data_IF_929325141723
#
_entry.id   IF_929325141723
#
_cell.length_a   1.000
_cell.length_b   1.000
_cell.length_c   1.000
_cell.angle_alpha   90.00
_cell.angle_beta   90.00
_cell.angle_gamma   90.00
#
_symmetry.space_group_name_H-M   'P 1'
#
loop_
_entity.id
_entity.type
_entity.pdbx_description
1 polymer ?
#
# COMPACT_ATOMS: atom_id res chain seq x y z
N UNK A 1 9.31 7.87 -6.12
CA UNK A 1 7.64 8.01 -6.28
C UNK A 1 7.27 9.29 -6.00
N UNK A 2 6.51 10.02 -6.82
CA UNK A 2 6.92 11.33 -6.55
C UNK A 2 4.80 11.56 -6.29
N UNK A 3 4.29 12.79 -5.65
CA UNK A 3 3.19 12.99 -5.30
C UNK A 3 2.56 13.26 -6.35
N UNK A 4 1.20 12.81 -6.76
CA UNK A 4 0.07 13.28 -8.05
C UNK A 4 0.16 14.86 -8.20
N UNK A 5 0.38 15.23 -9.48
CA UNK A 5 -0.04 16.88 -9.73
C UNK A 5 -1.00 17.43 -8.91
N UNK A 6 -1.11 18.05 -8.50
CA UNK A 6 -2.14 19.31 -7.42
C UNK A 6 -2.59 18.49 -5.77
N UNK A 7 -1.44 17.42 -5.44
CA UNK A 7 -1.80 17.34 -4.02
C UNK A 7 -1.66 18.23 -3.23
N UNK A 8 -2.18 18.47 -2.37
CA UNK A 8 -1.76 19.34 -1.34
C UNK A 8 -0.18 18.87 -0.92
N UNK A 9 0.16 20.18 -0.90
CA UNK A 9 1.78 20.97 0.11
C UNK A 9 1.62 20.29 1.39
N UNK A 10 3.15 19.59 1.99
CA UNK A 10 2.80 18.90 2.76
C UNK A 10 2.24 17.67 3.90
N UNK A 11 1.77 16.65 2.41
CA UNK A 11 1.20 15.76 2.19
C UNK A 11 1.91 14.58 1.95
N UNK A 12 2.29 13.85 3.13
CA UNK A 12 3.22 12.70 2.31
C UNK A 12 2.20 11.37 2.10
N UNK A 13 2.55 10.09 1.76
CA UNK A 13 1.74 8.91 1.22
C UNK A 13 1.36 8.24 2.22
N UNK A 14 0.23 8.00 2.33
CA UNK A 14 -0.69 7.79 3.86
C UNK A 14 -1.44 6.47 3.59
N UNK A 15 -1.23 5.28 4.22
CA UNK A 15 -1.81 4.24 4.22
C UNK A 15 -2.89 3.89 5.20
N UNK A 16 -4.03 4.96 5.53
CA UNK A 16 -4.69 4.35 6.60
C UNK A 16 -5.35 3.18 6.59
N UNK A 17 -6.36 2.70 5.77
CA UNK A 17 -6.91 1.51 5.67
C UNK A 17 -5.99 0.41 4.94
N UNK A 18 -5.59 -0.60 6.12
CA UNK A 18 -4.81 -1.35 5.83
C UNK A 18 -5.33 -2.53 5.37
N UNK A 19 -6.45 -2.91 5.08
CA UNK A 19 -7.32 -3.86 4.72
C UNK A 19 -7.17 -4.00 3.16
N UNK A 20 -6.81 -2.77 2.69
CA UNK A 20 -7.04 -2.94 1.26
C UNK A 20 -5.83 -2.61 0.21
N UNK A 21 -5.66 -3.42 -0.26
CA UNK A 21 -3.86 -3.03 -0.82
C UNK A 21 -3.98 -1.20 -1.79
N UNK A 22 -2.54 -1.42 -2.16
CA UNK A 22 -2.15 -0.13 -3.38
C UNK A 22 -2.27 -0.92 -4.49
N UNK A 23 -2.65 -0.11 -5.34
CA UNK A 23 -2.55 -0.56 -6.80
C UNK A 23 -1.24 -0.20 -7.30
N UNK A 24 -0.25 -1.03 -7.96
CA UNK A 24 0.90 -0.40 -8.74
C UNK A 24 0.79 -0.55 -10.09
N UNK A 25 0.83 0.00 -10.75
CA UNK A 25 0.76 -0.25 -12.28
C UNK A 25 2.37 -0.22 -12.70
N UNK A 26 2.75 -0.78 -13.31
CA UNK A 26 4.21 -1.21 -13.81
C UNK A 26 3.90 -0.76 -15.92
N UNK A 27 4.58 -0.18 -16.32
CA UNK A 27 4.25 0.41 -17.60
C UNK A 27 5.80 -0.44 -18.03
N UNK A 28 6.03 -0.58 -19.61
CA UNK A 28 7.32 -0.99 -19.86
C UNK A 28 6.94 -0.49 -21.13
N UNK A 29 7.77 1.05 -21.87
CA UNK A 29 8.03 1.28 -23.04
C UNK A 29 8.87 0.78 -23.50
N UNK A 30 9.26 1.27 -25.07
CA UNK A 30 10.39 0.61 -26.10
C UNK A 30 11.59 2.06 -25.59
N UNK A 31 12.96 1.53 -25.91
CA UNK A 31 13.82 2.52 -25.06
C UNK A 31 13.88 3.45 -24.13
N UNK A 32 14.70 4.38 -23.82
CA UNK A 32 14.86 4.94 -22.94
C UNK A 32 14.00 6.61 -23.66
N UNK A 33 13.03 6.67 -22.37
CA UNK A 33 12.05 7.71 -22.18
C UNK A 33 12.23 8.46 -21.03
N UNK A 34 11.71 9.77 -21.23
CA UNK A 34 11.76 10.89 -20.45
C UNK A 34 10.67 10.28 -19.69
N UNK A 35 10.51 10.23 -18.26
CA UNK A 35 9.34 10.23 -17.67
C UNK A 35 7.74 11.51 -18.13
N UNK A 36 7.92 12.37 -18.28
CA UNK A 36 7.55 13.70 -18.64
C UNK A 36 6.33 12.77 -20.15
N UNK A 37 7.48 12.76 -21.20
CA UNK A 37 7.09 11.97 -22.25
C UNK A 37 6.40 10.90 -22.46
N UNK A 38 6.41 10.32 -21.36
CA UNK A 38 6.13 8.61 -21.23
C UNK A 38 4.30 8.20 -20.47
N UNK A 39 4.10 9.69 -20.38
CA UNK A 39 2.53 9.75 -19.87
C UNK A 39 1.51 9.73 -20.82
N UNK A 40 2.47 10.31 -22.71
CA UNK A 40 1.97 10.07 -23.89
C UNK A 40 2.11 9.01 -24.99
N UNK A 41 3.36 7.67 -24.56
CA UNK A 41 3.48 7.21 -25.07
C UNK A 41 2.55 5.59 -24.73
N UNK A 42 2.43 4.96 -25.70
CA UNK A 42 1.39 3.87 -25.55
C UNK A 42 2.62 2.91 -24.84
N UNK A 43 2.14 2.09 -23.90
CA UNK A 43 3.48 1.20 -23.38
C UNK A 43 3.18 -0.48 -24.08
N UNK A 44 4.54 -0.49 -24.55
CA UNK A 44 4.68 -2.14 -25.23
C UNK A 44 3.84 -2.83 -24.42
N UNK A 45 3.79 -3.07 -22.53
CA UNK A 45 3.48 -4.27 -22.13
C UNK A 45 2.69 -3.08 -20.78
N UNK A 46 1.76 -3.35 -19.83
CA UNK A 46 1.28 -2.80 -18.73
C UNK A 46 1.06 -3.72 -17.84
N UNK A 47 1.40 -4.13 -16.76
CA UNK A 47 0.87 -5.06 -15.45
C UNK A 47 0.43 -4.17 -14.48
N UNK A 48 -0.48 -4.41 -13.59
CA UNK A 48 -1.01 -3.80 -12.13
C UNK A 48 -0.88 -4.98 -10.75
N UNK A 49 0.00 -4.61 -9.99
CA UNK A 49 -0.22 -5.68 -9.14
C UNK A 49 -0.37 -4.97 -7.62
N UNK A 50 -0.98 -6.03 -6.63
CA UNK A 50 -1.46 -5.16 -5.48
C UNK A 50 -0.48 -5.45 -4.81
N UNK A 51 -0.14 -4.07 -4.07
CA UNK A 51 0.44 -4.47 -2.95
C UNK A 51 -0.12 -4.51 -1.51
N UNK A 52 -0.69 -5.95 -0.56
CA UNK A 52 -1.01 -5.98 0.50
C UNK A 52 -0.13 -5.39 1.53
N UNK A 53 -1.24 -4.98 2.62
CA UNK A 53 -0.65 -4.44 3.85
C UNK A 53 -1.22 -5.01 5.28
N UNK A 54 -1.91 -6.29 4.88
CA UNK A 54 -2.26 -7.37 6.02
C UNK A 54 -1.26 -8.64 5.07
N UNK A 55 -0.76 -9.53 5.74
CA UNK A 55 -0.47 -10.57 5.29
C UNK A 55 -1.39 -11.22 5.04
N UNK A 56 -2.08 -12.60 4.21
CA UNK A 56 -2.49 -13.64 4.37
C UNK A 56 -3.05 -14.07 5.89
N UNK A 57 -4.22 -14.58 6.27
CA UNK A 57 -4.75 -15.18 8.11
C UNK A 57 -4.16 -13.88 8.99
N UNK A 58 -3.49 -13.25 8.61
CA UNK A 58 -3.55 -12.13 9.72
C UNK A 58 -5.28 -11.34 9.96
N UNK A 59 -4.99 -11.42 11.36
CA UNK A 59 -6.36 -11.14 12.46
C UNK A 59 -6.10 -9.17 12.39
N UNK A 60 -7.31 -8.79 12.31
CA UNK A 60 -7.51 -7.45 12.72
C UNK A 60 -8.03 -7.03 13.65
N UNK A 61 -7.90 -6.66 14.79
CA UNK A 61 -8.78 -6.47 16.27
C UNK A 61 -8.96 -4.89 16.38
N UNK A 62 -9.95 -4.57 16.43
CA UNK A 62 -10.05 -3.01 16.99
C UNK A 62 -9.80 -3.06 18.97
N UNK A 63 -8.63 -2.34 19.04
CA UNK A 63 -9.06 -2.42 20.91
C UNK A 63 -9.67 -1.41 21.35
N UNK A 64 -10.16 -1.49 22.63
CA UNK A 64 -10.84 -0.40 23.25
C UNK A 64 -11.30 -0.73 24.86
N UNK A 65 -9.97 -0.87 25.41
CA UNK A 65 -9.97 -1.52 26.88
C UNK A 65 -9.40 -0.33 27.43
N UNK A 66 -10.77 0.65 28.85
CA UNK A 66 -10.00 1.44 29.28
C UNK A 66 -10.04 2.63 28.69
N UNK A 67 -8.21 3.07 28.83
CA UNK A 67 -7.77 4.45 28.10
C UNK A 67 -7.07 3.96 26.97
N UNK A 68 -7.16 2.89 26.30
CA UNK A 68 -6.47 1.81 25.83
C UNK A 68 -7.40 2.23 24.15
N UNK A 69 -6.52 2.69 23.38
CA UNK A 69 -7.26 2.96 21.59
C UNK A 69 -6.22 2.19 20.83
N UNK A 70 -6.59 1.16 20.37
CA UNK A 70 -5.26 0.91 19.25
C UNK A 70 -6.23 -0.53 18.35
N UNK A 71 -5.30 -1.09 17.25
CA UNK A 71 -5.70 -2.06 16.38
C UNK A 71 -4.37 -3.16 16.83
N UNK A 72 -5.05 -4.44 17.74
CA UNK A 72 -4.38 -5.27 17.28
C UNK A 72 -4.13 -6.46 15.89
N UNK A 73 -2.90 -6.99 15.70
CA UNK A 73 -2.53 -7.43 14.30
C UNK A 73 -2.01 -8.76 15.12
N UNK A 74 -2.83 -10.03 14.70
CA UNK A 74 -2.55 -10.91 15.09
C UNK A 74 -2.38 -12.37 14.11
N UNK A 75 -0.96 -13.01 13.57
CA UNK A 75 -1.06 -13.96 13.01
C UNK A 75 -1.57 -15.23 12.98
N UNK A 76 -1.90 -15.89 11.55
CA UNK A 76 -2.64 -17.05 11.81
C UNK A 76 -2.25 -18.43 12.67
N UNK A 77 -2.94 -18.69 12.99
CA UNK A 77 -2.69 -19.87 14.64
C UNK A 77 -3.24 -19.76 15.69
N UNK A 78 -3.05 -21.05 16.84
CA UNK A 78 -2.99 -21.08 18.00
C UNK A 78 -2.74 -20.04 18.69
N UNK A 79 -1.23 -20.04 18.44
CA UNK A 79 -0.52 -19.10 19.70
C UNK A 79 -0.23 -19.68 20.85
N UNK A 80 0.64 -19.21 21.79
CA UNK A 80 0.59 -17.77 21.90
C UNK A 80 1.65 -17.11 20.89
N UNK A 81 1.70 -16.22 20.83
CA UNK A 81 2.88 -15.33 20.08
C UNK A 81 3.29 -14.08 20.91
N UNK A 82 4.33 -13.66 20.25
CA UNK A 82 5.57 -12.28 20.94
C UNK A 82 5.00 -11.82 20.94
N UNK A 83 4.42 -10.64 21.58
CA UNK A 83 4.23 -9.11 21.70
C UNK A 83 5.21 -7.79 22.29
N UNK A 84 6.40 -8.29 22.21
CA UNK A 84 7.21 -7.43 23.21
C UNK A 84 7.92 -6.63 22.49
#
# INVERSE_FOLDING_TARGET
MKPSPGQRKGIRLVKSDVTKPYKVVLDCFDGHTDPQESRSLQPLSSNTFEKGYMADGVKRIPVREGRIRGTLFLPPGDGPFPGE
#
